data_IF_863404403273
#
_entry.id   IF_863404403273
#
_cell.length_a   1.000
_cell.length_b   1.000
_cell.length_c   1.000
_cell.angle_alpha   90.00
_cell.angle_beta   90.00
_cell.angle_gamma   90.00
#
_symmetry.space_group_name_H-M   'P 1'
#
loop_
_entity.id
_entity.type
_entity.pdbx_description
1 polymer ?
#
# COMPACT_ATOMS: atom_id res chain seq x y z
N UNK A 1 -36.17 2.11 5.25
CA UNK A 1 -35.19 1.72 5.57
C UNK A 1 -34.29 2.72 5.69
N UNK A 2 -33.55 3.15 4.55
CA UNK A 2 -32.28 4.28 4.37
C UNK A 2 -32.90 5.70 4.85
N UNK A 3 -34.29 6.14 4.26
CA UNK A 3 -34.51 7.59 4.51
C UNK A 3 -35.17 7.56 5.85
N UNK A 4 -35.67 6.36 6.34
CA UNK A 4 -35.55 6.67 7.96
C UNK A 4 -34.46 7.08 8.74
N UNK A 5 -32.71 6.16 8.46
CA UNK A 5 -32.11 6.06 8.93
C UNK A 5 -31.32 7.59 8.93
N UNK A 6 -31.24 7.87 7.83
CA UNK A 6 -30.89 9.47 7.39
C UNK A 6 -31.99 10.47 8.29
N UNK A 7 -33.42 10.34 8.86
CA UNK A 7 -33.53 10.66 10.01
C UNK A 7 -33.36 10.82 10.95
N UNK A 8 -32.97 10.21 11.61
CA UNK A 8 -31.81 10.57 12.98
C UNK A 8 -30.52 11.65 12.98
N UNK A 9 -30.12 12.10 11.55
CA UNK A 9 -28.97 12.99 11.68
C UNK A 9 -29.75 14.37 11.60
N UNK A 10 -31.48 14.54 11.01
CA UNK A 10 -31.72 15.85 11.12
C UNK A 10 -31.74 16.80 12.31
N UNK A 11 -31.69 16.09 13.40
CA UNK A 11 -31.90 17.26 14.85
C UNK A 11 -30.34 17.26 15.33
N UNK A 12 -28.98 16.64 14.28
CA UNK A 12 -27.94 16.71 14.59
C UNK A 12 -26.80 17.13 13.38
N UNK A 13 -27.32 18.17 12.85
CA UNK A 13 -26.92 18.45 11.33
C UNK A 13 -25.70 19.49 12.00
N UNK A 14 -25.75 20.08 12.53
CA UNK A 14 -24.43 20.92 12.82
C UNK A 14 -22.80 19.84 13.30
N UNK A 15 -23.47 19.05 14.15
CA UNK A 15 -22.64 17.80 14.59
C UNK A 15 -22.03 17.15 12.99
N UNK A 16 -23.00 16.98 12.35
CA UNK A 16 -22.88 15.81 10.76
C UNK A 16 -21.88 17.04 9.59
N UNK A 17 -22.39 18.50 9.93
CA UNK A 17 -21.33 18.97 9.16
C UNK A 17 -19.67 19.17 9.20
N UNK A 18 -20.03 19.38 10.67
CA UNK A 18 -18.55 19.99 11.82
C UNK A 18 -17.47 18.70 11.09
N UNK A 19 -17.94 17.27 11.36
CA UNK A 19 -17.65 16.04 10.91
C UNK A 19 -17.30 15.99 9.76
N UNK A 20 -18.04 15.94 8.71
CA UNK A 20 -18.34 15.65 7.46
C UNK A 20 -17.50 16.09 6.37
N UNK A 21 -17.31 17.99 7.04
CA UNK A 21 -16.59 19.34 6.78
C UNK A 21 -14.95 18.79 6.85
N UNK A 22 -14.56 18.57 7.96
CA UNK A 22 -13.45 18.25 8.47
C UNK A 22 -12.81 16.50 7.64
N UNK A 23 -13.88 15.98 7.24
CA UNK A 23 -13.22 14.24 6.46
C UNK A 23 -13.03 15.33 5.18
N UNK A 24 -14.17 15.86 4.76
CA UNK A 24 -13.62 16.31 3.19
C UNK A 24 -11.98 17.16 2.75
N UNK A 25 -12.18 18.08 4.39
CA UNK A 25 -10.38 18.54 3.89
C UNK A 25 -9.32 18.10 4.54
N UNK A 26 -9.71 17.23 5.14
CA UNK A 26 -8.18 16.42 5.54
C UNK A 26 -8.40 15.52 4.08
N UNK A 27 -9.23 14.64 3.62
CA UNK A 27 -9.05 13.68 2.65
C UNK A 27 -8.63 14.82 1.25
N UNK A 28 -8.88 16.32 1.09
CA UNK A 28 -8.39 17.04 -0.32
C UNK A 28 -6.60 17.79 0.45
N UNK A 29 -6.84 17.93 1.57
CA UNK A 29 -5.14 18.25 2.30
C UNK A 29 -4.49 16.90 2.01
N UNK A 30 -4.79 15.21 1.81
CA UNK A 30 -4.26 14.12 1.61
C UNK A 30 -4.08 13.52 0.34
N UNK A 31 -4.63 14.58 -0.93
CA UNK A 31 -4.37 14.51 -2.11
C UNK A 31 -3.37 15.22 -2.65
N UNK A 32 -3.10 16.48 -1.97
CA UNK A 32 -1.87 17.53 -2.01
C UNK A 32 -0.54 16.94 -1.63
N UNK A 33 -0.23 16.26 -0.72
CA UNK A 33 0.73 15.84 -0.68
C UNK A 33 1.77 14.82 -1.58
N UNK A 34 1.37 14.61 -2.15
CA UNK A 34 2.29 13.45 -3.33
C UNK A 34 2.93 15.04 -4.19
N UNK A 35 2.29 15.56 -4.68
CA UNK A 35 2.49 16.81 -5.01
C UNK A 35 3.27 17.98 -4.52
N UNK A 36 3.32 18.14 -3.20
CA UNK A 36 3.76 18.47 -2.54
C UNK A 36 5.00 18.53 -2.41
N UNK A 37 5.50 16.82 -2.20
CA UNK A 37 6.50 16.26 -1.67
C UNK A 37 7.33 16.33 -3.46
N UNK A 38 6.43 16.11 -4.69
CA UNK A 38 7.14 15.93 -5.70
C UNK A 38 7.83 17.37 -6.51
N UNK A 39 7.13 18.45 -5.83
CA UNK A 39 7.68 19.99 -5.82
C UNK A 39 9.25 20.36 -4.89
N UNK A 40 8.58 19.64 -3.98
CA UNK A 40 10.05 19.51 -3.00
C UNK A 40 11.25 19.00 -3.42
N UNK A 41 11.24 17.88 -3.99
CA UNK A 41 12.21 16.77 -4.62
C UNK A 41 12.66 17.06 -6.30
N UNK A 42 11.63 17.88 -6.77
CA UNK A 42 12.25 17.90 -8.34
C UNK A 42 12.65 19.59 -8.38
N UNK A 43 11.71 20.51 -7.29
CA UNK A 43 12.43 21.79 -7.99
C UNK A 43 13.31 22.59 -6.90
N UNK A 44 12.74 21.81 -5.73
CA UNK A 44 13.49 22.41 -4.18
C UNK A 44 14.81 22.44 -4.04
N UNK A 45 14.66 20.92 -4.15
CA UNK A 45 16.09 20.36 -3.52
C UNK A 45 16.90 20.88 -4.46
N UNK A 46 16.64 20.54 -5.80
CA UNK A 46 18.10 21.13 -6.74
C UNK A 46 18.34 22.42 -6.88
N UNK A 47 17.44 23.77 -6.19
CA UNK A 47 18.11 24.71 -6.00
C UNK A 47 18.98 24.70 -4.49
N UNK A 48 19.34 24.08 -4.24
CA UNK A 48 19.90 24.38 -3.11
C UNK A 48 19.95 25.61 -1.79
N UNK A 49 19.35 25.79 -2.50
CA UNK A 49 18.77 27.33 -1.40
C UNK A 49 18.26 26.61 0.05
N UNK A 50 18.99 26.62 0.85
CA UNK A 50 18.40 26.17 2.32
C UNK A 50 17.56 26.71 3.06
N UNK A 51 17.15 28.22 2.93
CA UNK A 51 15.90 28.99 3.31
C UNK A 51 14.69 28.71 2.80
N UNK A 52 15.07 28.62 1.66
CA UNK A 52 13.70 27.94 0.97
C UNK A 52 13.14 26.59 1.11
N UNK A 53 14.47 25.79 1.22
CA UNK A 53 14.03 24.25 1.75
C UNK A 53 13.34 24.48 3.27
N UNK A 54 13.69 24.79 3.92
CA UNK A 54 13.23 24.93 5.39
C UNK A 54 12.68 25.47 5.51
N UNK A 55 11.78 26.83 4.70
CA UNK A 55 10.64 27.23 5.15
C UNK A 55 9.63 26.52 4.23
N UNK A 56 10.26 25.70 3.11
CA UNK A 56 8.92 24.68 2.77
C UNK A 56 8.55 23.43 3.30
N UNK A 57 9.54 22.81 4.43
CA UNK A 57 9.81 21.89 4.99
C UNK A 57 8.85 22.33 6.51
N UNK A 58 8.62 23.47 6.65
CA UNK A 58 7.90 24.33 8.30
C UNK A 58 6.16 24.22 7.49
N UNK A 59 6.48 24.63 6.30
CA UNK A 59 4.77 25.09 5.39
C UNK A 59 4.38 23.30 5.80
N UNK A 60 4.86 22.46 5.45
CA UNK A 60 4.38 21.19 4.91
C UNK A 60 3.92 20.12 6.43
N UNK A 61 5.43 20.83 7.58
CA UNK A 61 4.69 20.42 8.73
C UNK A 61 3.68 20.99 9.12
N UNK A 62 3.42 22.33 9.02
CA UNK A 62 2.22 23.08 9.01
C UNK A 62 0.83 22.47 8.47
N UNK A 63 0.86 21.99 7.65
CA UNK A 63 0.12 21.02 6.68
C UNK A 63 -0.28 19.94 7.35
N UNK A 64 0.34 19.08 8.27
CA UNK A 64 0.54 18.23 8.58
C UNK A 64 0.09 18.08 10.30
N UNK A 65 0.16 19.15 10.74
CA UNK A 65 -0.38 19.55 12.05
C UNK A 65 -1.82 19.90 12.05
N UNK A 66 -2.33 20.68 10.48
CA UNK A 66 -3.82 20.91 10.41
C UNK A 66 -4.15 19.95 10.30
N UNK A 67 -3.67 18.94 9.15
CA UNK A 67 -4.29 17.48 9.24
C UNK A 67 -4.84 16.52 10.13
N UNK A 68 -3.74 16.97 11.02
CA UNK A 68 -3.47 15.63 12.16
C UNK A 68 -4.92 16.57 13.10
N UNK A 69 -4.87 17.74 13.76
CA UNK A 69 -5.93 18.49 13.88
C UNK A 69 -7.47 18.22 13.31
N UNK A 70 -7.73 18.23 12.05
CA UNK A 70 -8.68 17.80 11.33
C UNK A 70 -8.69 16.39 11.52
N UNK A 71 -8.40 15.79 11.49
CA UNK A 71 -8.26 14.05 11.91
C UNK A 71 -8.77 13.96 13.24
N UNK A 72 -8.35 14.61 14.56
CA UNK A 72 -8.86 14.73 15.87
C UNK A 72 -10.40 15.17 15.72
N UNK A 73 -10.69 15.85 15.21
CA UNK A 73 -12.19 16.46 15.14
C UNK A 73 -12.82 15.75 14.35
N UNK A 74 -12.61 15.38 13.23
CA UNK A 74 -13.63 13.64 12.87
C UNK A 74 -13.40 12.67 13.73
N UNK A 75 -12.11 12.15 14.14
CA UNK A 75 -12.67 10.91 14.88
C UNK A 75 -13.33 11.37 16.83
N UNK A 76 -13.13 12.20 16.97
CA UNK A 76 -13.84 12.42 18.25
C UNK A 76 -15.22 12.98 17.88
N UNK A 77 -15.63 14.03 17.21
CA UNK A 77 -16.79 14.19 17.15
C UNK A 77 -17.94 13.45 16.24
N UNK A 78 -17.07 12.67 15.27
CA UNK A 78 -17.49 11.57 14.43
C UNK A 78 -18.50 10.22 15.64
N UNK A 79 -17.68 9.70 16.36
CA UNK A 79 -17.74 8.81 17.64
C UNK A 79 -18.86 9.59 17.92
N UNK A 80 -19.11 11.34 18.59
CA UNK A 80 -19.97 11.63 19.30
C UNK A 80 -21.65 11.91 18.44
N UNK A 81 -20.89 12.18 16.94
CA UNK A 81 -22.35 11.72 16.51
C UNK A 81 -22.86 10.86 16.44
N UNK A 82 -22.00 9.77 16.11
CA UNK A 82 -22.76 8.16 16.28
C UNK A 82 -22.98 7.69 17.87
N UNK A 83 -22.72 8.31 18.71
CA UNK A 83 -23.18 7.70 20.16
C UNK A 83 -24.35 8.83 20.23
N UNK A 84 -24.98 9.85 19.76
CA UNK A 84 -25.88 10.71 20.32
C UNK A 84 -27.27 10.01 19.06
N UNK A 85 -27.21 9.36 17.99
CA UNK A 85 -27.43 8.80 17.37
C UNK A 85 -27.91 7.51 18.06
N UNK A 86 -27.14 6.59 17.94
CA UNK A 86 -27.56 4.95 18.51
C UNK A 86 -28.13 5.67 20.23
N UNK A 87 -28.49 6.57 20.89
CA UNK A 87 -28.94 7.37 22.45
C UNK A 87 -30.29 7.40 21.67
N UNK A 88 -30.82 7.59 20.40
CA UNK A 88 -31.92 7.80 20.03
C UNK A 88 -32.99 7.08 19.66
N UNK A 89 -31.59 6.07 18.76
CA UNK A 89 -32.22 5.26 18.56
C UNK A 89 -32.90 3.81 19.55
N UNK A 90 -32.16 3.90 20.09
CA UNK A 90 -32.29 2.91 22.53
C UNK A 90 -33.70 3.58 22.59
N UNK A 91 -33.02 4.73 22.83
CA UNK A 91 -34.90 5.31 23.29
C UNK A 91 -35.92 5.17 22.83
N UNK A 92 -36.04 5.01 21.01
CA UNK A 92 -37.36 4.79 20.83
C UNK A 92 -37.24 3.25 20.38
N UNK A 93 -36.27 1.78 20.79
CA UNK A 93 -36.44 1.08 20.34
C UNK A 93 -37.35 0.68 22.00
N UNK A 94 -36.75 1.09 23.35
CA UNK A 94 -37.08 0.94 24.22
C UNK A 94 -38.49 1.23 24.69
N UNK A 95 -39.11 2.61 24.20
CA UNK A 95 -40.80 3.05 24.20
C UNK A 95 -41.18 2.29 23.25
N UNK A 96 -40.76 2.16 22.08
CA UNK A 96 -41.38 0.43 21.61
C UNK A 96 -42.16 -0.72 21.99
N UNK A 97 -40.87 -1.16 22.89
CA UNK A 97 -40.97 -2.68 23.62
C UNK A 97 -41.82 -2.26 24.29
N UNK A 98 -41.84 -1.37 25.48
CA UNK A 98 -43.08 -1.29 26.50
C UNK A 98 -44.39 -1.29 25.78
N UNK A 99 -44.77 -1.06 24.31
CA UNK A 99 -45.90 -1.35 24.12
C UNK A 99 -46.06 -2.52 23.52
N UNK A 100 -45.85 -3.33 23.32
CA UNK A 100 -45.53 -4.80 22.96
C UNK A 100 -46.91 -5.89 23.50
N UNK A 101 -47.63 -6.67 22.88
CA UNK A 101 -48.46 -7.46 23.92
C UNK A 101 -47.51 -8.59 24.04
N UNK A 102 -48.33 -8.91 25.34
CA UNK A 102 -47.87 -10.16 26.18
C UNK A 102 -47.58 -11.32 25.31
N UNK A 103 -48.55 -11.79 24.22
CA UNK A 103 -48.28 -12.92 23.63
C UNK A 103 -46.56 -12.56 22.50
N UNK A 104 -46.18 -11.42 22.44
CA UNK A 104 -44.59 -10.90 21.76
C UNK A 104 -43.55 -11.95 22.72
N UNK A 105 -43.66 -11.33 24.39
CA UNK A 105 -42.84 -11.74 24.89
C UNK A 105 -42.83 -13.13 25.79
N UNK A 106 -43.93 -13.82 25.57
CA UNK A 106 -44.13 -15.23 25.57
C UNK A 106 -43.30 -15.59 24.45
N UNK A 107 -43.31 -15.50 23.32
CA UNK A 107 -42.21 -15.91 22.25
C UNK A 107 -41.03 -15.34 22.03
N UNK A 108 -40.64 -14.34 23.12
CA UNK A 108 -39.29 -14.10 22.87
C UNK A 108 -37.73 -14.12 24.35
N UNK A 109 -36.66 -14.37 24.10
CA UNK A 109 -36.09 -14.65 25.36
C UNK A 109 -35.56 -13.01 25.64
N UNK A 110 -35.79 -12.97 27.16
CA UNK A 110 -35.41 -11.49 27.32
C UNK A 110 -33.79 -11.27 26.92
N UNK A 111 -32.66 -12.09 26.87
CA UNK A 111 -31.38 -12.19 26.30
C UNK A 111 -31.27 -11.35 25.01
N UNK A 112 -32.18 -12.03 23.99
CA UNK A 112 -32.63 -11.46 22.86
C UNK A 112 -32.98 -9.62 22.05
N UNK A 113 -33.92 -9.65 22.94
CA UNK A 113 -34.37 -8.07 23.19
C UNK A 113 -33.65 -7.15 24.16
N UNK A 114 -32.92 -7.85 24.91
CA UNK A 114 -31.56 -7.22 25.41
C UNK A 114 -30.56 -6.88 24.19
N UNK A 115 -29.80 -7.62 23.82
CA UNK A 115 -28.77 -7.74 22.63
C UNK A 115 -29.04 -7.24 21.45
N UNK A 116 -30.93 -6.73 21.11
CA UNK A 116 -30.99 -6.25 20.08
C UNK A 116 -31.07 -4.25 20.63
N UNK A 117 -31.36 -4.45 21.63
CA UNK A 117 -31.21 -2.50 22.05
C UNK A 117 -30.13 -2.71 22.61
N UNK A 118 -29.04 -3.07 23.16
CA UNK A 118 -27.50 -2.96 23.12
C UNK A 118 -26.86 -2.85 21.63
N UNK A 119 -26.28 -3.92 21.87
CA UNK A 119 -25.35 -4.26 20.44
C UNK A 119 -25.64 -4.31 18.86
N UNK A 120 -27.12 -4.63 18.64
CA UNK A 120 -27.14 -4.33 17.26
C UNK A 120 -27.41 -3.12 16.65
N UNK A 121 -27.66 -1.93 18.02
CA UNK A 121 -27.71 -0.72 17.93
C UNK A 121 -26.69 -0.08 17.95
N UNK A 122 -25.64 -0.48 18.86
CA UNK A 122 -24.32 -0.04 18.84
C UNK A 122 -23.80 -0.32 17.30
N UNK A 123 -23.28 -1.67 16.87
CA UNK A 123 -23.28 -1.98 15.00
C UNK A 123 -23.85 -0.79 14.56
N UNK A 124 -25.25 -0.43 14.61
CA UNK A 124 -25.78 0.82 13.55
C UNK A 124 -25.28 1.68 13.74
N UNK A 125 -25.26 2.63 15.09
CA UNK A 125 -24.19 3.56 15.38
C UNK A 125 -23.10 4.14 15.09
N UNK A 126 -22.43 2.92 15.23
CA UNK A 126 -21.19 2.61 14.18
C UNK A 126 -21.07 2.92 12.91
N UNK A 127 -21.97 2.16 12.13
CA UNK A 127 -21.72 2.55 10.56
C UNK A 127 -22.57 3.82 10.89
N UNK A 128 -23.06 4.75 11.50
CA UNK A 128 -24.06 6.03 11.36
C UNK A 128 -23.07 6.91 11.01
N UNK A 129 -21.80 7.06 11.65
CA UNK A 129 -20.71 8.30 11.86
C UNK A 129 -19.85 7.87 10.48
N UNK A 130 -19.18 6.47 10.61
CA UNK A 130 -18.05 5.93 10.06
C UNK A 130 -18.53 5.97 8.04
N UNK A 131 -20.14 5.47 8.11
CA UNK A 131 -20.38 4.74 7.11
C UNK A 131 -20.49 5.77 6.04
N UNK A 132 -21.19 6.80 6.21
CA UNK A 132 -21.16 7.62 5.01
C UNK A 132 -19.89 8.68 4.66
N UNK A 133 -19.15 8.86 5.66
CA UNK A 133 -17.62 9.83 5.58
C UNK A 133 -16.72 8.76 4.77
N UNK A 134 -16.46 7.89 5.37
CA UNK A 134 -15.31 6.67 4.50
C UNK A 134 -15.95 6.39 3.00
N UNK A 135 -17.30 6.50 2.67
CA UNK A 135 -18.04 6.17 1.24
C UNK A 135 -17.47 7.40 0.68
N UNK A 136 -17.99 8.80 1.30
CA UNK A 136 -17.59 9.80 0.39
C UNK A 136 -15.80 10.06 0.51
N UNK A 137 -15.05 9.97 1.41
CA UNK A 137 -13.75 9.89 1.11
C UNK A 137 -12.96 9.34 0.37
N UNK A 138 -13.48 7.91 0.40
CA UNK A 138 -13.20 7.17 -0.73
C UNK A 138 -13.77 7.42 -2.14
N UNK A 139 -14.79 7.80 -2.15
CA UNK A 139 -14.96 8.25 -3.80
C UNK A 139 -14.11 9.22 -4.40
N UNK A 140 -14.08 10.38 -3.43
CA UNK A 140 -13.61 11.77 -3.31
C UNK A 140 -12.15 11.30 -3.52
N UNK A 141 -11.39 10.48 -2.93
CA UNK A 141 -10.30 10.05 -2.71
C UNK A 141 -9.69 9.96 -4.32
N UNK A 142 -10.51 8.69 -4.99
CA UNK A 142 -10.36 7.53 -6.29
C UNK A 142 -10.40 8.74 -7.18
N UNK A 143 -11.77 9.79 -7.34
CA UNK A 143 -11.62 10.91 -8.53
C UNK A 143 -10.61 11.37 -8.54
N UNK A 144 -10.35 12.55 -7.12
CA UNK A 144 -9.27 13.17 -6.66
C UNK A 144 -7.81 12.72 -7.22
N UNK A 145 -7.56 11.46 -6.93
CA UNK A 145 -6.32 10.79 -7.39
C UNK A 145 -6.39 10.73 -9.08
N UNK A 146 -6.98 9.90 -9.37
CA UNK A 146 -7.56 10.07 -10.82
C UNK A 146 -7.07 11.44 -12.18
N UNK A 147 -7.85 12.49 -11.47
CA UNK A 147 -7.86 13.87 -11.95
C UNK A 147 -6.08 14.21 -11.71
N UNK A 148 -5.86 14.16 -10.77
CA UNK A 148 -4.30 14.24 -10.26
C UNK A 148 -3.24 13.75 -11.55
N UNK A 149 -3.61 12.17 -11.18
CA UNK A 149 -2.67 11.37 -12.12
C UNK A 149 -3.23 12.33 -13.90
N UNK A 150 -4.32 12.27 -14.22
CA UNK A 150 -4.62 12.73 -15.64
C UNK A 150 -3.97 14.20 -15.65
N UNK A 151 -3.66 15.04 -14.62
CA UNK A 151 -2.89 16.35 -14.49
C UNK A 151 -1.02 15.82 -14.88
N UNK A 152 -0.92 14.66 -14.50
CA UNK A 152 0.46 14.75 -14.67
C UNK A 152 1.16 13.78 -15.53
N UNK A 153 0.35 12.91 -16.12
CA UNK A 153 0.86 12.03 -16.91
C UNK A 153 -0.33 10.87 -17.86
N UNK A 154 -1.25 11.73 -18.74
CA UNK A 154 -2.59 11.18 -19.03
C UNK A 154 -2.28 9.49 -19.65
N UNK A 155 -1.11 9.34 -20.58
CA UNK A 155 -1.55 7.74 -20.67
C UNK A 155 -1.31 6.67 -19.50
N UNK A 156 -0.63 7.00 -18.34
CA UNK A 156 -0.67 6.67 -16.85
C UNK A 156 -1.92 5.95 -16.08
N UNK A 157 -2.69 7.70 -16.38
CA UNK A 157 -4.32 7.81 -15.82
C UNK A 157 -5.01 6.67 -16.51
N UNK A 158 -4.94 6.60 -18.03
CA UNK A 158 -5.74 5.56 -18.78
C UNK A 158 -5.78 4.09 -18.55
N UNK A 159 -4.48 3.72 -18.85
CA UNK A 159 -4.25 2.19 -17.97
C UNK A 159 -4.64 2.17 -16.57
N UNK A 160 -4.12 2.98 -15.46
CA UNK A 160 -4.40 2.46 -14.13
C UNK A 160 -6.47 3.11 -14.04
N UNK A 161 -7.15 3.39 -15.15
CA UNK A 161 -8.75 3.62 -15.42
C UNK A 161 -9.26 2.22 -16.30
N UNK A 162 -8.32 1.98 -16.31
CA UNK A 162 -8.79 0.54 -16.90
C UNK A 162 -9.02 -0.42 -16.10
N UNK A 163 -7.71 -0.73 -15.62
CA UNK A 163 -7.32 -1.43 -14.24
C UNK A 163 -8.25 -1.70 -12.97
N UNK A 164 -8.57 -0.55 -12.22
CA UNK A 164 -9.04 0.09 -11.43
C UNK A 164 -10.63 -0.70 -11.35
N UNK A 165 -11.58 -0.54 -12.28
CA UNK A 165 -12.91 -1.34 -12.38
C UNK A 165 -12.51 -2.87 -12.52
N UNK A 166 -11.83 -3.37 -12.99
CA UNK A 166 -11.82 -4.98 -12.85
C UNK A 166 -11.35 -5.26 -11.70
N UNK A 167 -10.50 -4.15 -10.89
CA UNK A 167 -9.74 -5.03 -9.54
C UNK A 167 -10.85 -4.60 -8.34
N UNK A 168 -11.84 -3.46 -8.73
CA UNK A 168 -12.61 -2.60 -7.80
C UNK A 168 -13.84 -4.26 -7.81
N UNK A 169 -14.15 -4.43 -9.07
CA UNK A 169 -15.54 -5.16 -9.32
C UNK A 169 -14.94 -7.03 -8.54
N UNK A 170 -13.65 -7.20 -9.03
CA UNK A 170 -12.96 -8.96 -8.09
C UNK A 170 -13.06 -8.17 -6.38
N UNK A 171 -12.64 -7.12 -5.71
CA UNK A 171 -12.66 -7.18 -4.53
C UNK A 171 -14.02 -7.17 -4.07
N UNK A 172 -15.46 -6.15 -4.53
CA UNK A 172 -16.52 -6.52 -4.23
C UNK A 172 -16.94 -7.60 -4.48
N UNK A 173 -16.84 -8.43 -5.76
CA UNK A 173 -17.36 -10.18 -5.65
C UNK A 173 -16.81 -10.53 -4.87
N UNK A 174 -16.09 -10.77 -4.17
CA UNK A 174 -15.15 -11.64 -3.40
C UNK A 174 -15.77 -11.26 -2.22
N UNK A 175 -15.54 -9.75 -1.86
CA UNK A 175 -15.97 -8.84 -0.49
C UNK A 175 -17.93 -9.35 -0.31
N UNK A 176 -18.56 -9.77 -0.99
CA UNK A 176 -20.04 -10.08 -1.50
C UNK A 176 -20.01 -11.58 -0.41
N UNK A 177 -19.22 -12.15 -1.49
CA UNK A 177 -19.29 -14.09 -1.09
C UNK A 177 -18.76 -14.07 0.78
N UNK A 178 -17.54 -13.18 0.69
CA UNK A 178 -17.15 -12.48 2.29
C UNK A 178 -18.31 -12.98 3.09
N UNK A 179 -19.09 -11.74 3.07
CA UNK A 179 -20.26 -11.32 3.76
C UNK A 179 -21.29 -12.42 3.82
N UNK A 180 -21.39 -13.09 2.81
CA UNK A 180 -22.80 -14.49 2.82
C UNK A 180 -22.09 -15.15 4.11
N UNK A 181 -20.42 -15.92 3.84
CA UNK A 181 -19.87 -16.58 4.27
C UNK A 181 -19.85 -16.77 6.10
N UNK A 182 -19.71 -14.92 6.28
CA UNK A 182 -19.74 -14.86 7.74
C UNK A 182 -20.73 -14.88 8.51
N UNK A 183 -22.08 -14.51 7.68
CA UNK A 183 -23.03 -14.67 8.48
C UNK A 183 -24.00 -16.14 8.78
N UNK A 184 -23.25 -17.23 7.54
CA UNK A 184 -22.99 -18.80 7.78
C UNK A 184 -22.14 -19.41 9.26
N UNK A 185 -21.57 -18.83 8.96
CA UNK A 185 -20.34 -18.88 10.05
C UNK A 185 -20.78 -18.30 11.84
N UNK A 186 -21.43 -17.20 11.92
CA UNK A 186 -22.24 -16.60 12.97
C UNK A 186 -23.27 -17.41 13.17
N UNK A 187 -24.31 -17.72 12.60
CA UNK A 187 -25.31 -19.04 12.58
C UNK A 187 -24.61 -19.93 13.35
N UNK A 188 -23.84 -20.88 12.86
CA UNK A 188 -23.47 -22.01 13.24
C UNK A 188 -22.90 -21.88 14.27
N UNK A 189 -22.26 -21.30 15.08
CA UNK A 189 -21.66 -20.94 16.08
C UNK A 189 -22.35 -20.42 17.59
N UNK A 190 -22.81 -19.30 16.90
CA UNK A 190 -24.26 -19.03 17.99
C UNK A 190 -25.15 -20.46 17.98
N UNK A 191 -25.39 -21.59 17.30
CA UNK A 191 -25.93 -22.75 17.53
C UNK A 191 -25.04 -23.69 18.57
N UNK A 192 -24.22 -23.64 18.07
CA UNK A 192 -22.69 -24.39 19.19
C UNK A 192 -22.53 -23.78 20.32
N UNK A 193 -22.78 -22.93 20.65
CA UNK A 193 -22.51 -22.23 22.08
C UNK A 193 -23.87 -22.24 22.69
N UNK A 194 -24.87 -21.99 22.14
CA UNK A 194 -26.55 -22.47 22.74
C UNK A 194 -26.61 -23.54 23.48
N UNK A 195 -25.80 -24.65 22.66
CA UNK A 195 -25.84 -26.52 23.09
C UNK A 195 -25.29 -26.66 24.26
N UNK A 196 -24.31 -25.60 23.99
CA UNK A 196 -23.18 -25.65 25.23
C UNK A 196 -23.60 -24.94 26.55
N UNK A 197 -24.38 -23.73 26.35
CA UNK A 197 -24.90 -23.04 27.70
C UNK A 197 -26.38 -24.08 27.68
N UNK A 198 -26.79 -24.76 27.31
CA UNK A 198 -28.53 -26.03 27.78
C UNK A 198 -27.67 -27.03 28.03
N UNK A 199 -26.45 -27.56 27.63
CA UNK A 199 -25.69 -28.96 28.30
C UNK A 199 -25.38 -28.50 30.00
N UNK A 200 -24.51 -27.30 30.06
CA UNK A 200 -24.06 -26.78 30.96
C UNK A 200 -25.10 -26.18 32.02
N UNK A 201 -25.97 -25.66 31.59
CA UNK A 201 -26.95 -25.58 32.32
C UNK A 201 -28.00 -26.29 33.11
N UNK A 202 -27.81 -27.78 32.33
CA UNK A 202 -28.77 -28.99 32.50
C UNK A 202 -27.77 -29.91 33.05
N UNK A 203 -26.29 -29.67 33.99
CA UNK A 203 -25.59 -30.47 33.81
C UNK A 203 -25.78 -31.60 35.09
N UNK A 204 -27.19 -30.92 36.30
CA UNK A 204 -27.55 -31.99 37.08
C UNK A 204 -28.32 -32.95 36.24
N UNK A 205 -29.15 -32.83 35.13
CA UNK A 205 -29.75 -33.86 34.53
C UNK A 205 -28.97 -34.69 34.29
N UNK A 206 -27.96 -34.77 33.40
CA UNK A 206 -26.91 -35.54 32.29
C UNK A 206 -26.37 -36.17 33.87
N UNK A 207 -26.03 -35.83 34.80
CA UNK A 207 -25.28 -36.44 35.87
C UNK A 207 -25.99 -37.51 36.20
N UNK A 208 -27.63 -36.97 37.01
CA UNK A 208 -28.48 -37.89 37.55
C UNK A 208 -29.06 -38.99 36.64
N UNK A 209 -28.87 -38.92 35.47
CA UNK A 209 -29.02 -39.91 34.58
C UNK A 209 -27.61 -40.99 34.11
N UNK A 210 -26.49 -40.18 34.82
CA UNK A 210 -25.29 -40.45 34.10
C UNK A 210 -24.70 -41.02 32.43
N UNK A 211 -25.42 -39.87 31.97
CA UNK A 211 -25.51 -39.45 30.42
C UNK A 211 -23.97 -38.89 30.06
N UNK A 212 -23.28 -38.96 30.78
CA UNK A 212 -21.76 -37.68 30.57
C UNK A 212 -21.05 -38.48 28.88
N UNK A 213 -20.71 -39.60 29.02
CA UNK A 213 -20.37 -40.09 27.46
C UNK A 213 -21.52 -39.80 26.65
N UNK A 214 -22.29 -39.93 26.13
CA UNK A 214 -23.47 -39.84 25.65
C UNK A 214 -23.38 -37.93 25.08
N UNK A 215 -23.61 -37.23 26.10
CA UNK A 215 -22.99 -35.73 25.77
C UNK A 215 -21.79 -35.52 25.56
N UNK A 216 -20.85 -35.84 25.99
CA UNK A 216 -19.55 -36.00 25.45
C UNK A 216 -19.67 -36.52 23.63
N UNK A 217 -19.42 -37.49 23.32
CA UNK A 217 -19.74 -37.40 21.66
C UNK A 217 -20.45 -37.07 21.07
N UNK A 218 -21.48 -36.30 21.82
CA UNK A 218 -22.80 -35.31 20.79
C UNK A 218 -21.88 -33.85 20.82
N UNK A 219 -21.10 -33.44 21.77
CA UNK A 219 -20.26 -32.11 22.06
C UNK A 219 -18.90 -32.63 20.69
N UNK A 220 -18.66 -33.68 20.44
CA UNK A 220 -17.30 -33.73 19.79
C UNK A 220 -17.57 -33.98 18.64
N UNK A 221 -19.29 -34.00 18.15
CA UNK A 221 -19.75 -33.96 16.42
C UNK A 221 -19.73 -32.38 16.35
N UNK A 222 -20.16 -31.72 17.53
CA UNK A 222 -20.66 -30.03 17.30
C UNK A 222 -19.28 -29.43 17.06
N UNK A 223 -18.02 -30.08 17.83
CA UNK A 223 -16.87 -29.52 18.07
C UNK A 223 -16.14 -29.66 16.34
N UNK A 224 -16.56 -31.21 15.52
CA UNK A 224 -15.62 -31.38 14.85
C UNK A 224 -16.64 -29.93 13.63
N UNK A 225 -17.88 -30.16 13.45
CA UNK A 225 -18.88 -29.35 12.77
C UNK A 225 -17.83 -27.65 12.77
N UNK A 226 -18.37 -27.21 13.80
CA UNK A 226 -17.81 -26.18 14.64
C UNK A 226 -16.62 -25.76 13.69
N UNK A 227 -15.08 -26.80 14.18
CA UNK A 227 -13.90 -26.49 13.18
C UNK A 227 -14.09 -26.47 11.58
N UNK A 228 -14.43 -27.39 11.37
CA UNK A 228 -14.66 -27.16 9.56
C UNK A 228 -15.21 -26.33 8.78
N UNK A 229 -16.12 -25.68 9.60
CA UNK A 229 -16.55 -24.25 9.23
C UNK A 229 -15.63 -23.24 9.73
N UNK A 230 -14.92 -23.45 10.80
CA UNK A 230 -14.14 -22.11 10.53
C UNK A 230 -12.88 -22.27 9.66
N UNK A 231 -12.91 -23.43 9.30
CA UNK A 231 -11.40 -23.97 8.96
C UNK A 231 -11.94 -23.51 7.01
N UNK A 232 -13.30 -23.48 6.63
CA UNK A 232 -13.86 -23.00 5.46
C UNK A 232 -13.97 -21.73 5.40
N UNK A 233 -14.12 -20.65 6.78
CA UNK A 233 -14.33 -19.63 6.73
C UNK A 233 -12.91 -18.87 6.28
N UNK A 234 -11.71 -19.15 7.37
CA UNK A 234 -10.40 -18.82 6.78
C UNK A 234 -9.92 -19.19 5.14
N UNK A 235 -9.89 -20.48 4.87
CA UNK A 235 -9.92 -20.61 3.21
C UNK A 235 -10.48 -19.32 2.58
N UNK A 236 -12.09 -18.85 2.44
CA UNK A 236 -12.63 -18.09 1.86
C UNK A 236 -11.26 -16.46 2.43
N UNK A 237 -11.39 -16.63 3.49
CA UNK A 237 -10.49 -15.26 3.88
C UNK A 237 -9.24 -14.84 3.55
N UNK A 238 -8.76 -16.33 3.95
CA UNK A 238 -6.92 -16.07 2.89
C UNK A 238 -7.72 -15.59 1.65
N UNK A 239 -8.23 -15.97 0.85
CA UNK A 239 -8.55 -15.92 -0.65
C UNK A 239 -8.84 -14.02 -0.66
N UNK A 240 -9.91 -13.95 -0.42
CA UNK A 240 -10.16 -12.47 -0.18
C UNK A 240 -8.95 -11.57 0.06
N UNK A 241 -7.91 -11.85 1.18
CA UNK A 241 -6.70 -11.07 1.62
C UNK A 241 -5.92 -11.26 0.42
N UNK A 242 -5.87 -12.41 -0.01
CA UNK A 242 -4.78 -12.53 -1.19
C UNK A 242 -5.44 -11.37 -2.18
N UNK A 243 -6.29 -11.61 -2.50
CA UNK A 243 -7.01 -11.36 -3.87
C UNK A 243 -7.17 -9.43 -3.67
N UNK A 244 -7.04 -9.11 -2.45
CA UNK A 244 -7.19 -7.24 -2.04
C UNK A 244 -5.44 -6.82 -2.02
N UNK A 245 -4.87 -8.10 -1.51
CA UNK A 245 -3.12 -7.55 -1.84
C UNK A 245 -2.30 -7.50 -2.93
N UNK A 246 -2.96 -8.30 -3.89
CA UNK A 246 -2.42 -8.28 -5.70
C UNK A 246 -3.64 -7.48 -6.14
N UNK A 247 -4.41 -7.05 -5.74
CA UNK A 247 -5.58 -5.90 -6.97
C UNK A 247 -4.41 -4.51 -6.10
N UNK A 248 -4.28 -4.18 -5.25
CA UNK A 248 -3.88 -3.26 -4.73
C UNK A 248 -2.45 -3.00 -5.66
N UNK A 249 -1.54 -4.32 -5.72
CA UNK A 249 0.05 -3.97 -6.24
C UNK A 249 0.12 -4.24 -8.09
N UNK A 250 -1.12 -4.73 -7.93
CA UNK A 250 -1.18 -5.27 -9.79
C UNK A 250 -1.21 -4.30 -10.45
N UNK A 251 -1.95 -2.84 -10.27
CA UNK A 251 -1.95 -1.50 -10.54
C UNK A 251 -0.70 -0.82 -10.70
N UNK A 252 0.29 -0.84 -9.60
CA UNK A 252 1.70 -0.28 -9.52
C UNK A 252 2.86 -1.32 -10.42
N UNK A 253 2.90 -2.40 -10.36
CA UNK A 253 3.16 -3.42 -11.67
C UNK A 253 2.85 -3.38 -12.85
N UNK A 254 1.82 -2.73 -13.55
CA UNK A 254 1.26 -2.68 -14.48
C UNK A 254 1.78 -0.87 -15.14
N UNK A 255 1.72 0.01 -14.00
CA UNK A 255 2.41 1.12 -13.99
C UNK A 255 3.76 1.17 -14.30
N UNK A 256 4.29 0.26 -13.85
CA UNK A 256 5.62 0.05 -14.10
C UNK A 256 5.91 -0.36 -15.01
N UNK A 257 5.34 -1.44 -16.00
CA UNK A 257 5.72 -1.85 -16.76
C UNK A 257 5.10 -1.82 -18.37
N UNK A 258 4.19 -0.63 -18.22
CA UNK A 258 3.00 -0.63 -19.51
C UNK A 258 3.75 0.47 -20.10
N UNK A 259 4.16 1.12 -19.79
CA UNK A 259 5.23 3.10 -20.28
C UNK A 259 6.20 2.24 -21.53
N UNK A 260 5.80 3.03 -22.31
CA UNK A 260 6.75 3.48 -23.50
C UNK A 260 8.49 3.87 -22.67
N UNK A 261 8.92 3.15 -24.15
CA UNK A 261 10.72 3.36 -23.37
C UNK A 261 10.95 5.29 -22.96
N UNK A 262 10.31 5.82 -23.84
CA UNK A 262 10.30 7.14 -23.73
C UNK A 262 9.58 7.51 -21.75
N UNK A 263 8.50 6.92 -21.81
CA UNK A 263 7.46 7.22 -20.01
C UNK A 263 8.69 6.32 -19.22
N UNK A 264 9.55 5.39 -19.31
CA UNK A 264 10.40 4.93 -18.96
C UNK A 264 11.44 5.63 -18.52
N UNK A 265 12.04 6.73 -19.34
CA UNK A 265 13.17 7.51 -19.27
C UNK A 265 12.50 8.77 -18.63
N UNK A 266 11.75 9.06 -18.77
CA UNK A 266 10.90 10.29 -18.38
C UNK A 266 10.51 10.19 -17.00
N UNK A 267 10.41 9.23 -16.71
CA UNK A 267 10.47 8.87 -15.16
C UNK A 267 11.47 9.15 -14.29
N UNK A 268 12.87 9.29 -14.86
CA UNK A 268 13.47 10.05 -13.77
C UNK A 268 13.06 11.64 -13.67
N UNK A 269 12.42 12.33 -14.10
CA UNK A 269 11.86 13.43 -14.41
C UNK A 269 10.83 14.00 -15.39
N UNK A 270 9.90 13.90 -14.73
CA UNK A 270 8.24 13.76 -15.15
C UNK A 270 7.79 15.22 -16.16
N UNK A 271 8.81 16.51 -15.88
CA UNK A 271 8.45 17.67 -16.62
C UNK A 271 9.61 17.88 -17.37
N UNK A 272 10.83 16.79 -18.02
CA UNK A 272 11.97 16.98 -18.98
C UNK A 272 11.23 17.10 -20.45
N UNK A 273 11.69 17.81 -20.75
CA UNK A 273 11.29 18.19 -22.50
C UNK A 273 11.84 17.04 -23.36
N UNK A 274 11.33 17.00 -24.34
CA UNK A 274 11.60 15.84 -25.56
C UNK A 274 13.25 15.52 -25.66
N UNK A 275 13.85 16.70 -26.13
CA UNK A 275 15.19 17.06 -25.89
C UNK A 275 15.98 16.13 -25.19
N UNK A 276 15.73 16.36 -23.44
CA UNK A 276 16.30 16.45 -22.83
C UNK A 276 16.35 14.96 -22.30
N UNK A 277 15.08 13.98 -22.60
CA UNK A 277 15.17 12.75 -22.71
C UNK A 277 15.94 11.86 -23.90
N UNK A 278 15.87 12.46 -25.00
CA UNK A 278 16.76 12.05 -25.92
C UNK A 278 17.85 12.21 -25.66
N UNK A 279 18.68 13.66 -25.23
CA UNK A 279 20.14 13.66 -24.27
C UNK A 279 20.39 12.69 -23.20
N UNK A 280 19.76 12.46 -22.39
CA UNK A 280 20.04 11.35 -21.73
C UNK A 280 19.98 9.72 -21.93
N UNK A 281 19.24 9.74 -22.73
CA UNK A 281 18.99 8.14 -23.61
C UNK A 281 20.70 8.18 -24.06
N UNK A 282 20.92 9.08 -24.80
CA UNK A 282 21.95 9.37 -25.70
C UNK A 282 23.49 8.97 -24.56
N UNK A 283 23.15 9.87 -23.65
CA UNK A 283 24.50 9.29 -22.51
C UNK A 283 24.31 8.13 -21.78
N UNK A 284 23.12 7.54 -21.69
CA UNK A 284 23.40 6.34 -21.66
C UNK A 284 23.04 5.42 -22.46
N UNK A 285 23.91 5.71 -23.83
CA UNK A 285 23.95 5.19 -24.76
C UNK A 285 22.50 4.04 -25.41
N UNK A 286 21.49 4.57 -25.05
CA UNK A 286 20.78 4.09 -25.84
C UNK A 286 20.45 4.10 -27.10
N UNK A 287 21.06 4.95 -27.95
CA UNK A 287 21.22 4.93 -29.35
C UNK A 287 20.84 3.94 -30.26
N UNK A 288 21.90 3.54 -30.24
CA UNK A 288 21.60 1.85 -30.85
C UNK A 288 20.23 0.73 -30.77
N UNK A 289 19.93 0.92 -29.31
CA UNK A 289 18.88 0.84 -28.57
C UNK A 289 17.27 0.94 -29.83
N UNK A 290 17.32 2.36 -29.35
CA UNK A 290 16.56 3.47 -29.86
C UNK A 290 16.08 3.21 -31.01
N UNK A 291 17.40 3.28 -32.18
CA UNK A 291 17.33 2.95 -33.98
C UNK A 291 16.54 1.58 -34.06
N UNK A 292 17.16 0.38 -33.70
CA UNK A 292 16.60 -1.24 -33.65
C UNK A 292 14.93 -1.14 -33.05
N UNK A 293 14.47 -0.62 -32.23
CA UNK A 293 13.05 -0.38 -31.93
C UNK A 293 11.96 0.05 -33.21
N UNK A 294 11.05 -0.66 -32.85
CA UNK A 294 9.99 -0.26 -34.42
C UNK A 294 9.20 1.10 -33.59
N UNK A 295 9.11 1.44 -33.02
CA UNK A 295 8.38 3.13 -32.86
C UNK A 295 9.26 3.88 -32.06
N UNK A 296 11.26 3.81 -32.25
CA UNK A 296 11.87 4.44 -31.17
C UNK A 296 11.34 4.14 -29.72
N UNK A 297 11.70 5.73 -29.42
CA UNK A 297 11.36 5.89 -27.71
C UNK A 297 9.68 5.75 -27.27
N UNK A 298 8.85 5.69 -28.70
CA UNK A 298 7.29 5.52 -28.59
C UNK A 298 7.07 3.75 -28.04
N UNK A 299 8.35 3.12 -28.73
CA UNK A 299 7.88 1.62 -28.21
C UNK A 299 7.72 1.19 -26.85
N UNK A 300 6.44 0.85 -26.80
CA UNK A 300 5.95 -0.08 -25.35
C UNK A 300 7.20 -1.13 -25.28
N UNK A 301 7.26 -1.23 -23.87
CA UNK A 301 8.08 -2.03 -23.42
C UNK A 301 7.34 -2.77 -22.29
N UNK A 302 7.50 -4.32 -22.64
CA UNK A 302 7.18 -5.05 -21.37
C UNK A 302 6.59 -5.99 -21.79
N UNK A 303 5.74 -6.57 -20.83
CA UNK A 303 4.88 -8.13 -21.54
C UNK A 303 4.26 -8.62 -22.86
N UNK A 304 3.84 -6.85 -23.06
CA UNK A 304 2.89 -6.66 -24.40
C UNK A 304 3.71 -5.99 -25.24
N UNK A 305 4.48 -5.83 -25.00
CA UNK A 305 6.20 -4.95 -25.73
C UNK A 305 7.23 -5.54 -26.20
N UNK A 306 8.25 -4.54 -26.68
CA UNK A 306 9.33 -5.65 -26.53
C UNK A 306 9.88 -5.23 -25.67
N UNK A 307 10.75 -7.22 -25.30
CA UNK A 307 11.29 -7.64 -24.41
C UNK A 307 12.91 -6.78 -23.94
N UNK A 308 13.40 -5.90 -23.35
CA UNK A 308 14.66 -5.51 -22.70
C UNK A 308 15.61 -6.01 -22.52
N UNK A 309 16.83 -6.78 -22.79
CA UNK A 309 17.53 -7.29 -22.04
C UNK A 309 17.77 -6.97 -20.81
N UNK A 310 18.41 -7.68 -20.21
CA UNK A 310 19.12 -7.04 -18.74
C UNK A 310 20.06 -5.73 -18.61
N UNK A 311 21.23 -5.83 -19.38
CA UNK A 311 22.03 -4.85 -20.04
C UNK A 311 21.01 -3.49 -20.76
N UNK A 312 20.06 -4.13 -21.29
CA UNK A 312 18.87 -2.68 -22.20
C UNK A 312 18.58 -1.88 -20.74
N UNK A 313 17.81 -2.65 -19.84
CA UNK A 313 17.11 -2.68 -18.83
C UNK A 313 18.09 -1.42 -18.02
N UNK A 314 19.25 -1.80 -17.38
CA UNK A 314 19.89 -1.48 -16.55
C UNK A 314 20.62 0.01 -17.56
N UNK A 315 20.45 0.30 -18.46
CA UNK A 315 20.89 1.36 -19.71
C UNK A 315 19.98 2.40 -19.38
N UNK A 316 18.46 2.04 -19.50
CA UNK A 316 17.28 2.55 -19.28
C UNK A 316 17.46 3.50 -17.50
N UNK A 317 17.55 2.42 -16.41
CA UNK A 317 17.84 2.95 -15.12
C UNK A 317 18.83 4.11 -15.24
N UNK A 318 20.03 3.83 -15.99
CA UNK A 318 21.62 4.82 -15.96
C UNK A 318 20.54 6.23 -16.49
N UNK A 319 19.93 5.95 -17.81
CA UNK A 319 19.34 7.60 -18.54
C UNK A 319 18.09 7.78 -17.40
N UNK A 320 17.59 6.88 -16.59
CA UNK A 320 16.65 8.13 -15.72
C UNK A 320 17.48 8.89 -14.63
N UNK A 321 18.41 8.28 -14.61
CA UNK A 321 19.52 8.95 -13.40
C UNK A 321 20.53 10.23 -14.23
N UNK A 322 20.82 10.11 -15.50
CA UNK A 322 21.34 11.28 -15.99
C UNK A 322 19.87 12.34 -16.45
N UNK A 323 18.99 11.98 -16.62
CA UNK A 323 18.05 12.84 -16.81
C UNK A 323 17.45 13.67 -15.16
N UNK A 324 17.54 12.72 -14.57
CA UNK A 324 17.46 13.49 -12.55
C UNK A 324 17.91 14.29 -12.34
N UNK A 325 19.43 14.37 -12.83
CA UNK A 325 21.02 14.62 -12.26
C UNK A 325 21.00 14.58 -11.02
N UNK A 326 20.54 13.74 -10.16
CA UNK A 326 20.95 13.81 -8.57
C UNK A 326 22.17 14.26 -8.68
N UNK A 327 22.53 15.06 -7.10
CA UNK A 327 23.82 15.53 -6.46
C UNK A 327 24.86 14.22 -5.70
N UNK A 328 24.02 13.44 -5.50
CA UNK A 328 24.41 12.17 -4.70
C UNK A 328 23.86 11.19 -5.59
N UNK A 329 24.97 10.24 -5.82
CA UNK A 329 24.82 8.77 -6.21
C UNK A 329 25.02 7.63 -5.36
N UNK A 330 24.21 6.57 -5.38
CA UNK A 330 24.59 4.91 -4.64
C UNK A 330 24.30 3.90 -5.81
N UNK A 331 25.31 3.21 -6.28
CA UNK A 331 25.73 2.18 -7.13
C UNK A 331 25.77 1.16 -6.38
N UNK A 332 24.41 0.40 -6.34
CA UNK A 332 24.75 -0.96 -5.77
C UNK A 332 24.66 -1.87 -6.69
N UNK A 333 25.92 -2.35 -6.46
CA UNK A 333 26.12 -4.20 -7.65
C UNK A 333 25.64 -3.45 -9.21
N UNK A 334 25.99 -2.31 -9.79
CA UNK A 334 25.34 -1.93 -11.21
C UNK A 334 25.80 -2.37 -12.59
N UNK A 335 26.58 -3.43 -12.17
CA UNK A 335 27.13 -4.83 -13.19
C UNK A 335 27.23 -5.93 -12.99
N UNK A 336 26.51 -6.38 -12.37
CA UNK A 336 26.96 -7.86 -11.47
C UNK A 336 26.28 -8.74 -12.45
N UNK A 337 25.49 -8.88 -13.61
CA UNK A 337 24.40 -9.26 -13.80
C UNK A 337 24.56 -9.60 -15.71
N UNK A 338 26.17 -8.90 -15.86
CA UNK A 338 25.95 -8.53 -17.23
C UNK A 338 27.27 -9.27 -18.17
N UNK A 339 27.06 -9.69 -19.35
CA UNK A 339 28.03 -10.19 -19.89
C UNK A 339 29.37 -9.05 -20.62
N UNK A 340 30.58 -9.08 -20.78
CA UNK A 340 31.60 -8.61 -20.46
C UNK A 340 31.82 -7.13 -21.25
N UNK A 341 31.05 -7.25 -22.77
CA UNK A 341 30.85 -6.39 -23.98
C UNK A 341 30.25 -5.23 -23.35
N UNK A 342 28.99 -5.47 -22.64
CA UNK A 342 27.74 -4.76 -22.04
C UNK A 342 28.04 -4.45 -20.51
N UNK A 343 29.14 -4.62 -20.43
CA UNK A 343 29.89 -4.63 -18.73
C UNK A 343 30.77 -2.92 -19.17
N UNK A 344 31.38 -3.33 -20.04
CA UNK A 344 32.31 -1.73 -20.24
C UNK A 344 31.31 -0.90 -20.78
N UNK A 345 30.65 -0.85 -21.64
CA UNK A 345 29.70 0.52 -21.76
C UNK A 345 28.93 1.02 -20.82
N UNK A 346 28.46 0.26 -19.72
CA UNK A 346 27.90 0.53 -18.82
C UNK A 346 28.96 0.89 -17.99
N UNK A 347 29.92 0.38 -17.24
CA UNK A 347 30.82 1.55 -16.45
C UNK A 347 31.06 2.69 -17.00
N UNK A 348 31.93 2.82 -18.84
CA UNK A 348 31.90 4.11 -19.23
C UNK A 348 30.73 5.11 -18.84
N UNK A 349 29.73 4.79 -18.92
CA UNK A 349 28.11 5.46 -19.04
C UNK A 349 28.20 6.13 -17.30
N UNK A 350 28.20 4.96 -16.29
CA UNK A 350 28.31 5.21 -14.61
C UNK A 350 29.66 6.36 -14.49
N UNK A 351 30.86 6.26 -15.28
CA UNK A 351 32.22 6.87 -15.10
C UNK A 351 31.42 8.48 -15.31
N UNK A 352 30.86 8.45 -16.46
CA UNK A 352 30.68 9.47 -17.20
C UNK A 352 29.16 10.08 -16.18
N UNK A 353 28.43 9.62 -15.54
CA UNK A 353 27.88 9.97 -14.50
C UNK A 353 28.17 10.32 -13.28
N UNK A 354 29.30 9.80 -12.50
CA UNK A 354 29.99 9.97 -11.30
C UNK A 354 30.19 11.47 -11.13
N UNK A 355 31.11 12.19 -12.71
CA UNK A 355 31.68 12.70 -12.82
C UNK A 355 31.24 14.31 -12.21
N UNK A 356 31.62 14.57 -10.98
CA UNK A 356 31.30 15.87 -10.43
C UNK A 356 29.64 15.96 -9.20
N UNK A 357 29.73 14.79 -8.54
CA UNK A 357 28.88 14.31 -8.19
C UNK A 357 29.53 13.45 -6.87
N UNK A 358 28.91 13.08 -5.85
CA UNK A 358 29.04 12.46 -4.71
C UNK A 358 28.67 11.21 -5.01
N UNK A 359 29.63 10.02 -5.06
CA UNK A 359 29.47 8.38 -5.73
C UNK A 359 29.81 7.73 -4.93
N UNK A 360 28.98 6.88 -4.05
CA UNK A 360 29.29 5.81 -3.27
C UNK A 360 28.87 4.35 -4.46
N UNK A 361 29.55 3.75 -4.27
CA UNK A 361 29.25 1.93 -5.05
C UNK A 361 29.77 1.38 -4.22
N UNK A 362 28.47 0.00 -4.08
CA UNK A 362 28.99 -1.15 -4.11
C UNK A 362 29.18 -1.85 -4.66
N UNK A 363 30.52 -2.33 -4.44
CA UNK A 363 30.80 -3.84 -5.67
C UNK A 363 31.12 -4.94 -5.20
N UNK A 364 30.99 -5.45 -6.21
CA UNK A 364 31.53 -6.98 -5.67
C UNK A 364 32.25 -7.43 -6.95
N UNK A 365 32.68 -7.01 -7.63
CA UNK A 365 33.81 -6.84 -9.04
C UNK A 365 34.53 -5.99 -8.31
N UNK A 366 35.81 -6.54 -8.59
CA UNK A 366 36.99 -4.86 -8.22
C UNK A 366 37.54 -4.12 -9.53
N UNK A 367 36.90 -5.15 -10.87
CA UNK A 367 37.37 -4.16 -11.59
C UNK A 367 36.18 -2.48 -12.00
N UNK A 368 35.39 -2.38 -11.64
CA UNK A 368 34.39 -1.01 -11.43
C UNK A 368 34.98 -0.18 -10.62
N UNK A 369 35.42 -0.75 -9.56
CA UNK A 369 35.88 0.08 -8.14
C UNK A 369 37.89 0.44 -8.64
N UNK A 370 37.98 0.22 -8.91
CA UNK A 370 39.68 0.50 -9.95
C UNK A 370 39.78 2.07 -9.99
N UNK A 371 39.19 2.83 -10.40
CA UNK A 371 39.00 3.99 -10.59
C UNK A 371 38.33 5.10 -9.30
N UNK A 372 38.30 4.37 -8.10
CA UNK A 372 37.55 4.87 -6.97
C UNK A 372 38.73 5.82 -6.07
N UNK A 373 38.71 7.21 -6.09
CA UNK A 373 38.99 7.55 -4.93
C UNK A 373 39.11 7.42 -3.68
N UNK A 374 38.38 6.55 -3.03
CA UNK A 374 38.53 6.06 -1.90
C UNK A 374 37.41 4.70 -1.95
N UNK A 375 38.16 3.77 -1.67
CA UNK A 375 37.93 2.43 -1.52
C UNK A 375 37.91 2.18 0.26
N UNK A 376 36.65 1.68 0.89
CA UNK A 376 36.07 1.23 2.15
C UNK A 376 35.75 -0.34 2.02
N UNK A 377 37.17 -1.58 2.93
CA UNK A 377 36.47 -2.75 2.88
C UNK A 377 36.10 -3.06 4.19
N UNK A 378 34.88 -3.89 4.15
CA UNK A 378 33.97 -3.94 5.41
C UNK A 378 33.82 -5.55 5.49
N UNK A 379 34.17 -5.70 7.14
CA UNK A 379 34.13 -6.60 7.77
C UNK A 379 33.03 -7.50 8.63
N UNK A 380 33.06 -8.38 9.24
CA UNK A 380 31.97 -8.38 10.28
C UNK A 380 32.19 -7.95 11.36
N UNK A 381 33.52 -7.36 11.31
CA UNK A 381 33.92 -6.42 13.08
C UNK A 381 34.15 -4.99 12.25
N UNK A 382 33.51 -4.55 11.03
CA UNK A 382 33.66 -3.35 10.94
C UNK A 382 34.23 -2.79 9.70
N UNK A 383 34.68 -1.73 9.28
CA UNK A 383 35.78 -1.24 8.20
C UNK A 383 37.23 -1.93 9.01
N UNK A 384 37.75 -2.33 7.93
CA UNK A 384 39.07 -3.38 7.90
C UNK A 384 40.24 -2.57 7.21
N UNK A 385 39.82 -1.98 6.32
CA UNK A 385 40.70 -1.24 5.23
C UNK A 385 40.25 -0.12 4.65
N UNK A 386 40.81 1.17 4.28
CA UNK A 386 40.26 2.48 3.73
C UNK A 386 41.71 2.87 2.85
N UNK A 387 41.44 3.11 1.49
CA UNK A 387 42.71 3.52 0.94
C UNK A 387 42.27 3.61 -0.77
N UNK A 388 43.47 3.83 -1.91
CA UNK A 388 43.03 4.04 -3.07
C UNK A 388 43.87 2.39 -3.43
N UNK A 389 43.06 2.23 -4.61
CA UNK A 389 43.25 0.56 -5.15
C UNK A 389 44.60 0.35 -4.93
N UNK A 390 45.32 1.03 -5.29
CA UNK A 390 47.06 0.78 -5.71
C UNK A 390 47.81 0.97 -3.83
N UNK A 391 47.08 1.70 -3.23
CA UNK A 391 47.54 1.66 -2.01
C UNK A 391 47.27 0.70 -1.32
N UNK A 392 46.07 -0.40 -1.28
CA UNK A 392 45.51 -1.15 -0.92
C UNK A 392 45.93 -2.70 -1.36
N UNK A 393 46.33 -2.96 -2.36
CA UNK A 393 46.82 -3.92 -2.82
C UNK A 393 48.38 -4.24 -2.70
N UNK A 394 49.25 -2.16 -2.55
CA UNK A 394 50.80 -2.81 -2.04
C UNK A 394 50.62 -3.54 -0.27
N UNK A 395 49.27 -3.67 0.10
CA UNK A 395 49.60 -3.93 1.28
C UNK A 395 49.39 -5.71 0.96
N UNK A 396 49.49 -6.47 2.16
CA UNK A 396 48.80 -7.93 2.44
C UNK A 396 47.50 -7.82 3.11
N UNK A 397 46.64 -7.12 2.73
CA UNK A 397 45.28 -6.71 3.23
C UNK A 397 43.67 -7.72 2.62
N UNK A 398 42.84 -7.81 3.67
CA UNK A 398 41.54 -8.12 2.71
C UNK A 398 40.99 -8.14 1.27
N UNK A 399 42.07 -6.57 0.90
CA UNK A 399 41.61 -6.07 -0.17
C UNK A 399 42.37 -6.95 -1.31
N UNK A 400 43.90 -6.72 -0.88
CA UNK A 400 44.82 -8.16 -1.88
C UNK A 400 43.95 -9.39 -1.90
N UNK A 401 43.37 -10.00 -1.01
CA UNK A 401 43.26 -11.40 -1.02
C UNK A 401 41.98 -11.41 -1.85
N UNK A 402 41.01 -10.67 -1.96
CA UNK A 402 39.80 -10.35 -2.68
C UNK A 402 39.91 -9.96 -4.04
N UNK A 403 41.39 -9.33 -4.61
CA UNK A 403 41.86 -8.72 -6.17
C UNK A 403 42.40 -10.62 -6.40
N UNK A 404 43.31 -10.93 -5.54
CA UNK A 404 43.76 -12.48 -6.35
C UNK A 404 42.55 -13.54 -6.42
N UNK A 405 42.08 -13.79 -5.72
CA UNK A 405 40.83 -14.64 -6.07
C UNK A 405 39.39 -14.43 -6.50
N UNK A 406 39.37 -12.96 -7.58
CA UNK A 406 39.06 -13.16 -8.69
C UNK A 406 40.19 -13.14 -9.88
N UNK A 407 41.01 -12.46 -9.92
CA UNK A 407 42.02 -12.63 -11.00
C UNK A 407 41.60 -14.38 -11.61
N UNK A 408 42.23 -15.30 -9.93
CA UNK A 408 42.05 -16.81 -10.13
C UNK A 408 41.04 -17.46 -11.32
N UNK A 409 39.84 -16.51 -10.87
CA UNK A 409 38.52 -16.74 -11.64
C UNK A 409 38.47 -16.68 -13.53
N UNK A 410 39.10 -15.79 -13.38
CA UNK A 410 39.10 -15.11 -14.52
C UNK A 410 40.34 -15.54 -15.99
N UNK A 411 40.60 -16.33 -15.44
CA UNK A 411 41.75 -17.56 -16.49
C UNK A 411 41.09 -18.98 -16.69
#
# INVERSE_FOLDING_TARGET
>A
MLKEFFSYYLPHKRLFLLDFGCAVLSGLLSLGFPVAVAGFVDTLLPKQDWILILLAALGLLIVYLINTGLMAVVTYWGHVLGITIETEMRRRAFDHLQKLSFRFYDNQKTGHLVARVTKDLEEIGEVAHHGPEDLFVAIMTFVGALILMFTVHTPLALIAMTIAPLVMWLVVRFGGDMTRNWQNQFGRVRAFNARIEENVGGVRVVRAFANEDHERALFQRDNEQYRSVKLQAYAIMAISLAINYLGMRIVQVVILIAGTLRDNIAYGRLDASEDEILAAAKSARLDDLIASLPAGLDTVIGERGVKLSGGQKQRVAIARIFLKNPPILILDEATSALDTETEQAIQQSLDDLAKGRTTLVIAHRLATIRNADRIVVITQDGIAEQGSHDALLARDGAYRRLHEAQALRTG
#
